data_IF_640972406329
#
_entry.id   IF_640972406329
#
_cell.length_a   1.000
_cell.length_b   1.000
_cell.length_c   1.000
_cell.angle_alpha   90.00
_cell.angle_beta   90.00
_cell.angle_gamma   90.00
#
_symmetry.space_group_name_H-M   'P 1'
#
loop_
_entity.id
_entity.type
_entity.pdbx_description
1 polymer ?
#
# COMPACT_ATOMS: atom_id res chain seq x y z
N UNK A 1 -20.43 -31.31 3.85
CA UNK A 1 -19.26 -31.00 4.81
C UNK A 1 -18.72 -30.37 3.32
N UNK A 2 -18.62 -29.33 3.12
CA UNK A 2 -17.45 -27.93 2.47
C UNK A 2 -16.34 -28.75 2.89
N UNK A 3 -15.75 -28.77 1.67
CA UNK A 3 -13.90 -29.84 1.94
C UNK A 3 -13.23 -28.87 2.71
N UNK A 4 -12.62 -28.74 3.66
CA UNK A 4 -11.51 -28.14 4.29
C UNK A 4 -10.75 -27.44 2.91
N UNK A 5 -10.80 -27.45 2.04
CA UNK A 5 -10.07 -26.95 0.64
C UNK A 5 -11.00 -25.71 0.29
N UNK A 6 -12.52 -25.86 0.29
CA UNK A 6 -13.52 -24.55 0.40
C UNK A 6 -13.43 -23.80 1.41
N UNK A 7 -13.00 -24.03 2.98
CA UNK A 7 -12.89 -23.01 4.12
C UNK A 7 -11.58 -22.68 3.74
N UNK A 8 -10.41 -23.43 3.39
CA UNK A 8 -8.89 -22.38 3.59
C UNK A 8 -9.04 -21.85 2.29
N UNK A 9 -9.85 -21.83 1.31
CA UNK A 9 -9.69 -20.85 0.45
C UNK A 9 -10.50 -19.27 0.53
N UNK A 10 -11.85 -19.77 1.06
CA UNK A 10 -12.43 -18.20 1.36
C UNK A 10 -11.92 -17.40 2.33
N UNK A 11 -11.01 -18.05 3.67
CA UNK A 11 -10.27 -17.08 4.39
C UNK A 11 -9.29 -16.12 3.81
N UNK A 12 -8.47 -17.20 2.85
CA UNK A 12 -7.48 -16.62 1.92
C UNK A 12 -7.30 -15.20 0.90
N UNK A 13 -8.50 -16.16 0.21
CA UNK A 13 -9.38 -14.89 -0.86
C UNK A 13 -10.01 -13.47 -0.74
N UNK A 14 -10.74 -13.63 0.78
CA UNK A 14 -11.30 -12.55 0.93
C UNK A 14 -10.28 -11.56 1.87
N UNK A 15 -8.83 -12.38 2.43
CA UNK A 15 -8.11 -11.46 3.63
C UNK A 15 -6.73 -10.67 2.23
N UNK A 16 -7.10 -11.39 1.16
CA UNK A 16 -6.02 -11.22 -0.29
C UNK A 16 -7.00 -9.76 -1.14
N UNK A 17 -8.06 -9.68 -1.50
CA UNK A 17 -8.66 -9.22 -2.52
C UNK A 17 -8.92 -7.58 -2.20
N UNK A 18 -9.47 -7.02 -0.49
CA UNK A 18 -9.71 -5.66 -0.55
C UNK A 18 -8.21 -5.51 -0.85
N UNK A 19 -7.02 -5.45 -0.13
CA UNK A 19 -5.79 -4.92 -0.47
C UNK A 19 -5.43 -4.24 -1.92
N UNK A 20 -5.51 -5.05 -3.03
CA UNK A 20 -5.36 -4.37 -4.24
C UNK A 20 -6.21 -3.01 -4.34
N UNK A 21 -7.21 -3.11 -4.24
CA UNK A 21 -8.24 -1.23 -3.82
C UNK A 21 -7.23 -0.72 -3.36
N UNK A 22 -7.27 -0.72 -2.02
CA UNK A 22 -6.44 -0.05 -0.91
C UNK A 22 -5.06 0.45 -1.76
N UNK A 23 -4.23 -0.40 -2.76
CA UNK A 23 -3.14 -0.18 -3.13
C UNK A 23 -3.55 1.08 -4.01
N UNK A 24 -4.04 0.47 -4.95
CA UNK A 24 -4.83 1.48 -6.24
C UNK A 24 -5.26 3.12 -5.36
N UNK A 25 -5.79 2.95 -4.59
CA UNK A 25 -6.18 4.46 -3.81
C UNK A 25 -4.94 4.94 -3.43
N UNK A 26 -4.40 4.67 -2.74
CA UNK A 26 -3.04 5.04 -2.14
C UNK A 26 -1.97 5.38 -3.29
N UNK A 27 -1.80 4.60 -4.23
CA UNK A 27 -0.74 4.80 -5.33
C UNK A 27 -1.26 6.22 -5.71
N UNK A 28 -2.38 6.58 -5.81
CA UNK A 28 -2.84 7.90 -7.13
C UNK A 28 -2.61 9.14 -5.39
N UNK A 29 -3.50 8.71 -4.49
CA UNK A 29 -2.19 9.99 -3.17
C UNK A 29 -0.74 10.15 -3.18
N UNK A 30 -0.58 9.10 -3.60
CA UNK A 30 1.27 8.94 -3.58
C UNK A 30 1.98 9.89 -5.18
N UNK A 31 1.14 9.88 -5.90
CA UNK A 31 1.22 10.42 -7.20
C UNK A 31 0.83 11.61 -7.36
N UNK A 32 -0.27 12.44 -6.55
CA UNK A 32 -1.18 13.65 -6.86
C UNK A 32 -0.54 15.11 -7.13
N UNK A 33 0.37 15.23 -6.96
CA UNK A 33 1.33 16.63 -6.91
C UNK A 33 3.05 16.40 -8.09
N UNK A 34 2.68 15.38 -8.75
CA UNK A 34 3.88 14.66 -9.44
C UNK A 34 3.63 16.23 -10.64
N UNK A 35 2.31 16.20 -11.48
CA UNK A 35 2.11 17.59 -11.99
C UNK A 35 2.94 18.42 -11.99
N UNK A 36 2.56 18.92 -10.59
CA UNK A 36 2.69 20.24 -9.73
C UNK A 36 4.52 20.56 -9.52
N UNK A 37 5.27 19.25 -9.36
CA UNK A 37 6.37 19.39 -8.98
C UNK A 37 7.13 19.58 -10.29
N UNK A 38 7.07 18.35 -11.49
CA UNK A 38 7.53 18.36 -13.10
C UNK A 38 7.20 19.17 -14.03
N UNK A 39 5.66 19.41 -14.02
CA UNK A 39 4.87 20.05 -15.26
C UNK A 39 4.85 18.86 -16.49
N UNK A 40 4.83 19.17 -17.47
CA UNK A 40 4.49 17.70 -18.36
C UNK A 40 4.61 16.70 -18.02
N UNK A 41 5.79 16.42 -17.52
CA UNK A 41 6.56 15.09 -17.47
C UNK A 41 6.03 14.49 -16.09
N UNK A 42 5.78 15.41 -15.16
CA UNK A 42 4.78 14.99 -14.01
C UNK A 42 3.58 14.67 -14.52
N UNK A 43 2.40 15.46 -15.24
CA UNK A 43 1.28 14.65 -15.51
C UNK A 43 1.18 13.76 -16.72
N UNK A 44 2.65 13.33 -17.57
CA UNK A 44 2.75 11.86 -18.05
C UNK A 44 2.95 11.16 -17.00
N UNK A 45 3.77 11.20 -16.21
CA UNK A 45 3.72 10.16 -14.89
C UNK A 45 2.61 9.97 -14.21
N UNK A 46 1.66 10.58 -14.05
CA UNK A 46 0.89 10.84 -12.85
C UNK A 46 -0.37 9.61 -14.00
N UNK A 47 -0.54 10.62 -14.99
CA UNK A 47 -1.18 9.31 -15.88
C UNK A 47 -1.19 8.14 -15.98
N UNK A 48 0.03 7.75 -16.37
CA UNK A 48 0.70 6.36 -16.23
C UNK A 48 0.27 5.63 -14.69
N UNK A 49 0.49 5.93 -13.98
CA UNK A 49 0.37 5.78 -12.52
C UNK A 49 -1.33 5.97 -12.34
N UNK A 50 -2.25 6.75 -12.66
CA UNK A 50 -3.67 6.51 -12.50
C UNK A 50 -4.34 5.26 -13.27
N UNK A 51 -3.43 5.17 -14.77
CA UNK A 51 -4.10 4.18 -15.52
C UNK A 51 -3.97 2.78 -14.64
N UNK A 52 -2.65 2.28 -14.14
CA UNK A 52 -2.06 1.14 -13.40
C UNK A 52 -3.55 1.28 -11.80
N UNK A 53 -3.75 2.22 -11.34
CA UNK A 53 -4.43 2.12 -10.59
C UNK A 53 -5.57 1.75 -11.00
N UNK A 54 -6.39 2.43 -11.67
CA UNK A 54 -7.90 1.69 -12.50
C UNK A 54 -7.29 0.34 -12.97
N UNK A 55 -6.83 0.26 -13.60
CA UNK A 55 -6.60 -1.30 -14.03
C UNK A 55 -6.68 -2.04 -12.76
N UNK A 56 -5.56 -1.47 -11.49
CA UNK A 56 -5.74 -2.51 -10.53
C UNK A 56 -6.76 -2.43 -9.55
N UNK A 57 -7.45 -1.68 -9.56
CA UNK A 57 -8.55 -1.49 -8.38
C UNK A 57 -10.00 -1.86 -9.32
N UNK A 58 -10.24 -2.26 -10.62
CA UNK A 58 -10.86 -2.89 -11.58
C UNK A 58 -10.83 -4.24 -11.33
N UNK A 59 -9.57 -4.89 -11.34
CA UNK A 59 -9.43 -6.68 -10.98
C UNK A 59 -9.97 -6.52 -9.71
N UNK A 60 -9.04 -5.87 -8.78
CA UNK A 60 -9.37 -5.90 -7.26
C UNK A 60 -10.94 -5.93 -6.88
N UNK A 61 -11.70 -5.22 -7.29
CA UNK A 61 -13.15 -5.04 -7.21
C UNK A 61 -13.58 -6.32 -8.43
N UNK A 62 -12.86 -6.87 -8.87
CA UNK A 62 -13.61 -8.51 -9.57
C UNK A 62 -13.16 -9.72 -8.64
N UNK A 63 -12.07 -9.30 -8.12
CA UNK A 63 -11.46 -10.65 -6.98
C UNK A 63 -12.58 -10.57 -5.74
N UNK A 64 -12.71 -9.32 -5.17
CA UNK A 64 -13.68 -8.93 -4.13
C UNK A 64 -14.87 -9.27 -4.13
N UNK A 65 -15.60 -8.94 -5.23
CA UNK A 65 -16.97 -9.74 -5.24
C UNK A 65 -16.87 -11.26 -6.00
N UNK A 66 -16.21 -12.01 -6.36
CA UNK A 66 -15.27 -13.47 -6.55
C UNK A 66 -15.52 -13.61 -5.24
N UNK A 67 -14.51 -12.96 -4.52
CA UNK A 67 -14.47 -14.16 -3.37
C UNK A 67 -15.66 -13.63 -1.87
N UNK A 68 -16.13 -12.88 -1.84
CA UNK A 68 -17.55 -12.91 -1.46
C UNK A 68 -18.52 -13.84 -1.80
N UNK A 69 -18.26 -14.97 -2.19
CA UNK A 69 -18.68 -16.42 -2.75
C UNK A 69 -18.65 -17.14 -1.92
N UNK A 70 -17.35 -16.64 -1.32
CA UNK A 70 -17.10 -18.06 -0.61
C UNK A 70 -16.82 -17.70 0.91
N UNK A 71 -17.81 -19.05 1.71
CA UNK A 71 -17.81 -19.00 3.11
C UNK A 71 -16.59 -18.45 3.92
N UNK A 72 -16.40 -17.60 5.00
CA UNK A 72 -15.42 -17.69 6.11
C UNK A 72 -14.88 -18.91 6.97
N UNK A 73 -14.23 -19.15 7.87
CA UNK A 73 -13.63 -20.15 8.36
C UNK A 73 -12.50 -19.60 9.35
N UNK A 74 -12.58 -18.80 10.41
CA UNK A 74 -11.13 -18.01 10.81
C UNK A 74 -10.57 -19.00 11.27
N UNK A 75 -8.98 -18.97 10.60
CA UNK A 75 -8.59 -20.21 11.66
C UNK A 75 -7.52 -19.48 12.53
N UNK A 76 -6.40 -20.29 13.44
CA UNK A 76 -6.23 -19.51 14.49
C UNK A 76 -4.86 -18.84 13.88
N UNK A 77 -4.39 -19.30 12.71
CA UNK A 77 -3.02 -18.34 12.33
C UNK A 77 -3.63 -17.15 11.69
N UNK A 78 -5.45 -16.97 10.78
CA UNK A 78 -5.64 -15.88 11.02
C UNK A 78 -6.09 -14.90 12.02
N UNK A 79 -6.84 -15.47 12.84
CA UNK A 79 -6.55 -14.94 14.23
C UNK A 79 -5.17 -14.03 14.76
N UNK A 80 -4.42 -14.57 14.82
CA UNK A 80 -2.62 -14.67 15.38
C UNK A 80 -2.34 -13.15 14.21
N UNK A 81 -3.13 -13.43 12.87
CA UNK A 81 -2.33 -12.51 11.99
C UNK A 81 -3.16 -11.04 12.14
N UNK A 82 -4.39 -11.35 11.85
CA UNK A 82 -5.66 -10.20 12.43
C UNK A 82 -5.46 -9.26 13.94
N UNK A 83 -4.89 -9.90 14.56
CA UNK A 83 -4.42 -8.92 15.69
C UNK A 83 -3.24 -8.45 16.23
N UNK A 84 -2.15 -9.02 15.45
CA UNK A 84 -1.27 -8.28 15.10
C UNK A 84 -0.85 -7.10 14.18
N UNK A 85 -1.84 -7.18 13.31
CA UNK A 85 -1.42 -6.33 12.27
C UNK A 85 -2.50 -5.61 12.76
N UNK A 86 -3.78 -5.51 13.54
CA UNK A 86 -4.05 -4.62 14.67
C UNK A 86 -3.60 -3.61 14.96
N UNK A 87 -2.51 -4.12 15.92
CA UNK A 87 -1.78 -3.61 16.94
C UNK A 87 -0.52 -2.71 15.82
N UNK A 88 -0.09 -3.03 15.30
CA UNK A 88 0.83 -2.31 14.32
C UNK A 88 -0.12 -1.03 13.51
N UNK A 89 -1.15 -1.71 12.91
CA UNK A 89 -1.68 -0.34 12.19
C UNK A 89 -1.97 0.33 12.92
N UNK A 90 -2.50 0.18 14.32
CA UNK A 90 -2.79 0.86 15.48
C UNK A 90 -1.17 1.97 15.57
N UNK A 91 -0.55 1.66 15.85
CA UNK A 91 0.67 2.39 15.75
C UNK A 91 1.00 3.06 15.28
N UNK A 92 1.24 2.69 13.70
CA UNK A 92 1.33 3.34 12.59
C UNK A 92 0.42 4.48 12.26
N UNK A 93 -0.89 4.04 11.95
CA UNK A 93 -1.85 5.53 12.19
C UNK A 93 -1.77 6.06 12.78
N UNK A 94 -1.47 6.12 14.96
CA UNK A 94 -1.37 6.96 15.28
C UNK A 94 -0.27 7.65 15.60
N UNK A 95 0.91 7.02 15.06
CA UNK A 95 2.33 7.67 14.63
C UNK A 95 1.90 8.74 13.63
N UNK A 96 1.19 8.22 12.12
CA UNK A 96 0.87 9.21 11.33
C UNK A 96 0.10 10.66 12.02
N UNK A 97 -1.04 10.19 12.56
CA UNK A 97 -1.67 11.29 12.81
C UNK A 97 -1.26 12.42 13.81
N UNK A 98 -0.25 11.70 14.87
CA UNK A 98 0.52 12.78 15.51
C UNK A 98 1.73 13.20 15.00
N UNK A 99 2.22 12.66 14.00
CA UNK A 99 3.31 13.52 13.11
C UNK A 99 2.98 14.32 12.06
N UNK A 100 1.91 14.35 11.92
CA UNK A 100 0.92 15.03 10.96
C UNK A 100 0.84 16.57 11.84
N UNK A 101 0.02 16.38 12.96
CA UNK A 101 -0.41 17.50 13.82
C UNK A 101 0.34 18.32 14.33
N UNK A 102 1.72 17.76 14.93
CA UNK A 102 2.97 18.35 15.23
C UNK A 102 3.67 18.82 14.23
N UNK A 103 3.83 18.31 13.25
CA UNK A 103 4.25 19.35 12.13
C UNK A 103 3.69 20.24 11.21
N UNK A 104 2.16 19.85 11.54
CA UNK A 104 1.63 21.00 10.99
C UNK A 104 1.58 22.52 11.97
N UNK A 105 1.42 22.39 13.54
CA UNK A 105 1.09 23.26 14.46
C UNK A 105 2.88 23.91 14.68
N UNK A 106 4.06 23.54 14.33
CA UNK A 106 5.51 23.61 14.19
C UNK A 106 5.80 24.41 12.81
N UNK A 107 4.57 24.71 11.71
CA UNK A 107 4.61 25.25 10.57
C UNK A 107 5.42 24.62 9.52
N UNK A 108 5.78 22.91 9.74
CA UNK A 108 6.80 22.46 9.34
C UNK A 108 5.79 21.74 7.73
N UNK A 109 5.72 22.42 7.33
CA UNK A 109 4.49 21.74 6.32
C UNK A 109 5.00 20.92 5.30
N UNK A 110 6.34 21.07 4.69
CA UNK A 110 6.82 20.96 3.75
C UNK A 110 7.26 19.28 4.30
N UNK A 111 7.36 18.71 5.27
CA UNK A 111 8.21 18.00 5.87
C UNK A 111 6.90 16.25 6.19
N UNK A 112 5.78 17.24 6.16
CA UNK A 112 4.07 15.97 6.57
C UNK A 112 4.50 14.73 5.43
N UNK A 113 4.36 15.08 4.77
CA UNK A 113 4.08 13.74 3.47
C UNK A 113 5.49 12.31 3.51
N UNK A 114 6.55 13.52 3.49
CA UNK A 114 7.95 12.74 3.61
C UNK A 114 7.84 12.06 4.89
N UNK A 115 7.48 12.54 6.20
CA UNK A 115 7.10 11.74 7.22
C UNK A 115 6.32 10.47 7.61
N UNK A 116 5.21 11.03 6.63
CA UNK A 116 3.94 9.76 6.44
C UNK A 116 4.59 9.16 5.94
N UNK A 117 5.26 9.04 4.44
CA UNK A 117 5.66 7.97 3.79
C UNK A 117 6.73 7.50 4.31
N UNK A 118 7.91 7.78 5.06
CA UNK A 118 8.87 7.26 6.11
C UNK A 118 8.32 6.36 7.02
N UNK A 119 7.16 6.73 7.51
CA UNK A 119 6.47 6.15 8.74
C UNK A 119 5.44 4.53 7.89
N UNK A 120 4.95 5.26 6.97
CA UNK A 120 4.70 3.94 6.09
C UNK A 120 5.61 2.91 5.91
N UNK A 121 6.55 3.47 5.11
CA UNK A 121 7.90 2.01 5.00
C UNK A 121 8.57 1.76 6.02
N UNK A 122 8.30 2.14 7.19
CA UNK A 122 9.04 1.56 8.15
C UNK A 122 7.89 0.45 8.45
N UNK A 123 6.63 0.75 8.38
CA UNK A 123 5.50 -0.38 8.61
C UNK A 123 4.99 -1.92 7.84
N UNK A 124 6.18 -1.60 6.68
CA UNK A 124 5.98 -2.76 5.94
C UNK A 124 7.20 -3.88 6.52
N UNK A 125 8.23 -3.13 6.98
CA UNK A 125 9.53 -4.01 8.02
C UNK A 125 8.62 -5.15 8.71
N UNK A 126 7.59 -4.18 9.72
CA UNK A 126 7.32 -5.79 10.73
C UNK A 126 6.30 -6.26 10.42
N UNK A 127 5.72 -5.56 9.23
CA UNK A 127 4.11 -6.38 8.61
C UNK A 127 4.94 -7.68 7.84
N UNK A 128 6.28 -7.92 7.61
CA UNK A 128 6.82 -8.65 6.61
C UNK A 128 6.91 -9.89 7.33
N UNK A 129 7.14 -9.56 8.77
CA UNK A 129 7.30 -10.76 9.74
C UNK A 129 6.02 -11.23 10.32
N UNK A 130 5.14 -10.27 10.67
CA UNK A 130 3.30 -10.49 10.83
C UNK A 130 3.07 -11.60 10.01
N UNK A 131 2.87 -11.46 8.79
CA UNK A 131 2.52 -11.57 7.30
C UNK A 131 3.19 -13.18 6.68
N UNK A 132 4.51 -13.29 7.29
CA UNK A 132 5.67 -14.37 6.86
C UNK A 132 5.76 -14.29 5.03
N UNK A 133 6.08 -12.89 4.65
CA UNK A 133 5.86 -12.18 3.51
C UNK A 133 7.34 -11.55 2.97
N UNK A 134 8.35 -12.00 1.78
CA UNK A 134 9.88 -11.38 1.48
C UNK A 134 9.47 -10.17 0.80
N UNK A 135 7.83 -10.48 -0.09
CA UNK A 135 8.02 -8.76 -0.56
C UNK A 135 7.73 -7.79 0.17
N UNK A 136 7.09 -7.90 1.74
CA UNK A 136 7.06 -6.76 2.04
C UNK A 136 8.35 -6.09 2.41
N UNK A 137 9.70 -6.82 2.48
CA UNK A 137 11.05 -6.38 3.13
C UNK A 137 11.37 -5.97 1.72
N UNK A 138 11.16 -6.22 -0.14
CA UNK A 138 11.73 -5.66 -1.61
C UNK A 138 10.95 -4.35 -1.33
N UNK A 139 9.70 -4.14 -0.86
CA UNK A 139 8.57 -3.10 -1.44
C UNK A 139 9.06 -1.67 -0.09
N UNK A 140 9.14 -1.99 1.26
CA UNK A 140 9.68 -1.50 2.12
C UNK A 140 10.98 -0.04 1.79
N UNK A 141 12.16 -0.26 1.13
CA UNK A 141 12.93 0.25 0.86
C UNK A 141 12.53 1.72 0.07
N UNK A 142 11.61 1.52 -1.32
CA UNK A 142 11.02 2.66 -1.65
C UNK A 142 10.49 3.76 -1.14
N UNK A 143 9.56 3.53 -0.43
CA UNK A 143 8.72 5.06 0.54
C UNK A 143 9.81 5.36 1.31
N UNK A 144 11.19 4.48 2.25
CA UNK A 144 12.12 4.93 3.32
C UNK A 144 12.96 5.62 2.08
N UNK A 145 13.52 5.61 1.13
CA UNK A 145 14.96 6.22 0.59
C UNK A 145 14.53 7.77 0.04
N UNK A 146 12.78 7.33 -0.41
CA UNK A 146 12.77 8.06 -1.34
C UNK A 146 12.28 9.81 -0.24
N UNK A 147 11.31 9.16 1.22
CA UNK A 147 11.16 10.28 2.22
C UNK A 147 12.30 10.81 2.65
N UNK A 148 13.52 9.71 3.13
CA UNK A 148 14.73 10.27 3.42
C UNK A 148 15.20 11.14 2.50
N UNK A 149 15.57 10.77 1.58
CA UNK A 149 15.49 11.74 0.23
C UNK A 149 14.90 13.44 0.23
N UNK A 150 13.71 13.24 0.24
CA UNK A 150 12.71 14.12 0.47
C UNK A 150 12.90 14.98 1.69
N UNK A 151 13.26 14.55 2.73
CA UNK A 151 13.50 15.43 4.13
C UNK A 151 15.19 15.81 3.74
N UNK A 152 16.20 15.29 3.57
CA UNK A 152 17.03 15.98 2.95
C UNK A 152 17.20 17.29 2.05
N UNK A 153 16.30 17.09 1.28
CA UNK A 153 15.94 17.92 -0.11
C UNK A 153 15.41 19.29 0.77
N UNK A 154 14.49 18.83 1.58
CA UNK A 154 13.73 20.06 2.56
C UNK A 154 14.85 20.72 3.56
N UNK A 155 16.28 20.32 3.99
CA UNK A 155 16.67 20.79 4.94
C UNK A 155 17.87 21.59 4.12
N UNK A 156 18.31 21.15 2.91
CA UNK A 156 19.55 21.51 2.61
C UNK A 156 19.09 22.86 1.09
N UNK A 157 17.76 22.33 0.78
CA UNK A 157 17.21 23.06 -0.64
C UNK A 157 16.09 24.18 -0.28
N UNK A 158 15.77 25.00 -1.20
CA UNK A 158 14.38 25.96 -0.69
C UNK A 158 13.67 25.77 -1.65
N UNK A 159 13.68 23.97 -2.15
CA UNK A 159 12.58 23.33 -2.76
C UNK A 159 10.93 23.77 -2.65
N UNK A 160 10.32 24.36 -3.03
CA UNK A 160 8.58 24.09 -2.89
C UNK A 160 8.12 22.80 -2.20
N UNK A 161 7.12 22.87 -1.27
CA UNK A 161 6.88 21.58 -0.60
C UNK A 161 6.61 20.50 -1.70
N UNK A 162 5.57 20.79 -3.01
CA UNK A 162 5.03 20.04 -3.93
C UNK A 162 5.80 19.35 -4.36
N UNK A 163 7.15 19.67 -4.42
CA UNK A 163 8.29 18.98 -5.01
C UNK A 163 8.92 17.89 -4.22
N UNK A 164 9.28 18.32 -2.98
CA UNK A 164 9.40 17.58 -1.86
C UNK A 164 8.66 16.34 -1.18
N UNK A 165 6.96 17.02 -1.77
CA UNK A 165 6.38 15.66 -1.60
C UNK A 165 5.63 14.66 -2.49
N UNK A 166 6.38 15.27 -3.84
CA UNK A 166 6.71 14.19 -4.94
C UNK A 166 7.78 13.69 -5.18
N UNK A 167 8.87 14.30 -4.60
CA UNK A 167 10.47 13.03 -4.23
C UNK A 167 9.56 11.79 -3.55
N UNK A 168 8.88 11.98 -1.93
CA UNK A 168 8.99 11.38 -1.28
C UNK A 168 7.63 10.31 -2.04
N UNK A 169 6.78 10.91 -2.66
CA UNK A 169 5.36 10.18 -3.54
C UNK A 169 5.88 9.26 -4.60
N UNK A 170 7.23 9.41 -5.12
CA UNK A 170 7.64 8.28 -5.90
C UNK A 170 8.15 6.92 -5.62
N UNK A 171 7.96 7.20 -4.51
CA UNK A 171 8.60 5.86 -3.67
C UNK A 171 7.04 5.13 -2.97
N UNK A 172 6.03 6.03 -2.55
CA UNK A 172 4.91 5.32 -1.66
C UNK A 172 4.23 4.71 -3.12
N UNK A 173 3.97 5.66 -4.47
CA UNK A 173 3.56 5.30 -5.19
C UNK A 173 4.17 3.91 -6.24
N UNK A 174 5.22 3.41 -6.08
CA UNK A 174 6.50 2.71 -6.91
C UNK A 174 5.72 1.63 -5.67
N UNK A 175 6.08 1.63 -4.63
CA UNK A 175 5.76 0.88 -3.36
C UNK A 175 4.19 0.26 -3.31
N UNK A 176 3.66 0.59 -3.50
CA UNK A 176 1.94 0.88 -3.76
C UNK A 176 1.60 -0.14 -5.11
N UNK A 177 1.97 0.33 -6.35
CA UNK A 177 1.67 -0.07 -7.25
C UNK A 177 2.10 -1.82 -7.52
N UNK A 178 3.93 -2.10 -7.18
CA UNK A 178 4.58 -3.14 -7.57
C UNK A 178 3.68 -4.04 -6.52
N UNK A 179 3.09 -3.49 -5.12
CA UNK A 179 2.37 -4.86 -4.79
C UNK A 179 0.67 -4.78 -4.70
N UNK A 180 0.22 -3.61 -5.54
CA UNK A 180 -0.78 -3.83 -6.23
C UNK A 180 -1.03 -5.28 -7.40
N UNK A 181 0.18 -5.22 -8.39
CA UNK A 181 0.38 -6.01 -9.11
C UNK A 181 0.50 -7.50 -8.51
N UNK A 182 1.59 -7.54 -7.72
CA UNK A 182 1.19 -8.55 -6.94
C UNK A 182 0.27 -9.31 -6.34
N UNK A 183 -0.61 -8.56 -5.16
CA UNK A 183 -1.37 -8.84 -4.74
C UNK A 183 -2.95 -9.33 -5.84
N UNK A 184 -2.72 -8.95 -7.02
CA UNK A 184 -3.09 -9.59 -7.96
C UNK A 184 -2.83 -10.44 -8.75
N UNK A 185 -1.45 -10.94 -8.55
CA UNK A 185 -1.16 -12.72 -9.00
C UNK A 185 -1.25 -13.40 -7.85
N UNK A 186 -1.15 -12.72 -6.77
CA UNK A 186 -1.32 -14.12 -5.56
C UNK A 186 -2.83 -14.26 -5.37
N UNK A 187 -3.61 -13.32 -5.98
CA UNK A 187 -5.04 -13.86 -5.47
C UNK A 187 -5.35 -15.10 -6.51
N UNK A 188 -5.02 -14.78 -8.35
CA UNK A 188 -5.17 -15.66 -9.29
C UNK A 188 -4.23 -16.81 -8.86
N UNK A 189 -3.01 -17.10 -8.29
CA UNK A 189 -2.45 -18.38 -7.81
C UNK A 189 -3.09 -18.60 -6.78
N UNK A 190 -3.94 -18.51 -6.10
CA UNK A 190 -4.72 -18.70 -4.92
C UNK A 190 -6.53 -19.58 -5.85
N UNK A 191 -6.46 -18.58 -6.47
CA UNK A 191 -7.96 -19.44 -6.93
C UNK A 191 -7.01 -20.70 -7.87
N UNK A 192 -5.88 -20.68 -8.65
CA UNK A 192 -5.36 -22.23 -9.70
C UNK A 192 -5.59 -22.95 -8.41
N UNK A 193 -4.31 -22.91 -7.21
CA UNK A 193 -4.18 -23.60 -6.23
C UNK A 193 -5.00 -24.29 -5.76
N UNK A 194 -6.29 -23.92 -5.21
CA UNK A 194 -7.46 -24.51 -5.08
C UNK A 194 -8.41 -24.46 -6.19
N UNK A 195 -8.45 -25.09 -7.26
CA UNK A 195 -8.92 -25.27 -8.51
C UNK A 195 -10.58 -24.57 -8.36
N UNK A 196 -10.41 -23.20 -7.87
CA UNK A 196 -11.41 -22.16 -8.09
C UNK A 196 -11.88 -21.36 -9.48
N UNK A 197 -12.76 -22.07 -10.33
CA UNK A 197 -12.85 -21.23 -11.22
C UNK A 197 -12.25 -19.50 -11.18
N UNK A 198 -11.54 -19.38 -12.03
CA UNK A 198 -10.89 -17.54 -11.67
C UNK A 198 -10.89 -17.31 -13.27
N UNK A 199 -12.39 -16.30 -14.02
CA UNK A 199 -12.79 -15.83 -15.29
C UNK A 199 -13.23 -14.53 -14.49
#
# INVERSE_FOLDING_TARGET
MKSEQQKAYGEAAQSIAPYGFAMAFFTLLYSLFFGFAWGLIGWFMFGLVAVCSVYIACISLKNMKHANRFEVYESLEGQRIKKQMGLLSAVTYTGVWLCVLVLAFLDLRPFIFPAVTLIIGLHFIPQAKIMNRVIDYFVAPFPILSALLAIYLGIVSDMHWYVLWSVSGIGGAGATLVYGFYLLSVYRKTAEKFGVPYK
#
